data_IF_410931257863
#
_entry.id   IF_410931257863
#
_cell.length_a   1.000
_cell.length_b   1.000
_cell.length_c   1.000
_cell.angle_alpha   90.00
_cell.angle_beta   90.00
_cell.angle_gamma   90.00
#
_symmetry.space_group_name_H-M   'P 1'
#
loop_
_entity.id
_entity.type
_entity.pdbx_description
1 polymer ?
#
# COMPACT_ATOMS: atom_id res chain seq x y z
N UNK A 1 38.10 -25.49 -32.97
CA UNK A 1 38.37 -26.52 -31.98
C UNK A 1 39.58 -26.33 -30.36
N UNK A 2 39.38 -25.62 -29.83
CA UNK A 2 40.56 -25.49 -28.80
C UNK A 2 40.35 -26.57 -27.03
N UNK A 3 41.46 -26.93 -26.73
CA UNK A 3 41.27 -28.00 -25.70
C UNK A 3 40.85 -26.93 -24.39
N UNK A 4 40.06 -27.20 -23.50
CA UNK A 4 39.46 -26.98 -22.35
C UNK A 4 40.40 -27.20 -21.54
N UNK A 5 41.51 -26.38 -21.06
CA UNK A 5 42.29 -27.08 -20.15
C UNK A 5 42.12 -27.65 -19.10
N UNK A 6 42.46 -28.81 -18.94
CA UNK A 6 42.31 -29.61 -17.42
C UNK A 6 42.81 -28.87 -16.26
N UNK A 7 42.43 -29.29 -15.09
CA UNK A 7 42.56 -29.37 -14.09
C UNK A 7 43.36 -28.42 -13.43
N UNK A 8 43.24 -27.40 -12.53
CA UNK A 8 43.26 -27.06 -11.76
C UNK A 8 43.29 -27.81 -10.21
N UNK A 9 44.25 -29.01 -9.81
CA UNK A 9 44.34 -29.75 -9.07
C UNK A 9 44.59 -28.72 -7.75
N UNK A 10 44.26 -28.70 -6.88
CA UNK A 10 44.47 -27.89 -6.01
C UNK A 10 45.59 -28.55 -5.16
N UNK A 11 46.34 -28.18 -5.38
CA UNK A 11 47.54 -28.23 -4.28
C UNK A 11 47.61 -28.13 -3.43
N UNK A 12 47.22 -28.99 -2.09
CA UNK A 12 46.97 -28.36 -0.76
C UNK A 12 47.63 -27.11 -0.14
N UNK A 13 47.19 -25.84 -0.56
CA UNK A 13 48.05 -24.86 0.43
C UNK A 13 48.03 -25.15 1.82
N UNK A 14 49.96 -25.54 2.12
CA UNK A 14 49.71 -25.76 3.14
C UNK A 14 49.16 -23.80 4.10
N UNK A 15 48.08 -23.94 4.68
CA UNK A 15 48.03 -22.27 5.16
C UNK A 15 47.68 -22.62 6.51
N UNK A 16 49.34 -21.97 7.64
CA UNK A 16 49.52 -22.65 8.50
C UNK A 16 48.11 -21.85 9.90
N UNK A 17 48.11 -22.59 10.45
CA UNK A 17 46.31 -23.08 11.78
C UNK A 17 47.02 -23.28 12.87
N UNK A 18 46.69 -22.04 13.70
CA UNK A 18 46.99 -22.34 15.45
C UNK A 18 45.35 -22.33 15.85
N UNK A 19 45.72 -23.36 17.08
CA UNK A 19 44.22 -23.83 17.99
C UNK A 19 43.76 -22.72 18.65
N UNK A 20 42.44 -22.28 18.56
CA UNK A 20 42.27 -21.23 19.56
C UNK A 20 41.86 -21.80 21.25
N UNK A 21 41.65 -22.83 21.23
CA UNK A 21 40.99 -23.29 22.08
C UNK A 21 39.31 -23.62 22.48
N UNK A 22 38.65 -23.44 21.34
CA UNK A 22 37.83 -23.06 21.49
C UNK A 22 37.11 -23.95 20.39
N UNK A 23 35.82 -24.65 20.70
CA UNK A 23 35.08 -25.89 19.77
C UNK A 23 33.46 -24.83 19.35
N UNK A 24 32.92 -25.52 17.78
CA UNK A 24 32.34 -24.91 17.10
C UNK A 24 30.87 -25.48 18.29
N UNK A 25 30.20 -24.34 18.63
CA UNK A 25 29.02 -24.56 19.25
C UNK A 25 27.75 -23.97 18.34
N UNK A 26 27.18 -25.30 17.43
CA UNK A 26 26.08 -25.03 16.32
C UNK A 26 25.82 -25.64 15.40
N UNK A 27 25.22 -26.01 15.07
CA UNK A 27 25.05 -26.88 13.58
C UNK A 27 24.98 -25.96 12.52
N UNK A 28 26.43 -26.76 11.80
CA UNK A 28 26.77 -25.91 10.78
C UNK A 28 27.36 -27.00 9.43
N UNK A 29 26.89 -27.57 8.22
CA UNK A 29 27.51 -28.45 7.55
C UNK A 29 28.42 -27.70 6.67
N UNK A 30 29.92 -28.20 6.22
CA UNK A 30 30.62 -28.48 6.04
C UNK A 30 30.09 -27.76 3.67
N UNK A 31 30.70 -27.00 3.82
CA UNK A 31 30.15 -26.54 2.91
C UNK A 31 30.66 -27.33 1.32
N UNK A 32 31.49 -28.32 1.62
CA UNK A 32 31.69 -29.43 0.53
C UNK A 32 31.69 -30.66 0.76
N UNK A 33 31.35 -31.16 1.66
CA UNK A 33 30.70 -32.56 2.00
C UNK A 33 29.40 -32.41 2.94
N UNK A 34 28.73 -31.29 3.25
CA UNK A 34 27.93 -31.08 4.22
C UNK A 34 27.65 -32.03 5.51
N UNK A 35 29.24 -32.54 6.10
CA UNK A 35 29.26 -33.10 7.40
C UNK A 35 29.43 -32.11 8.29
N UNK A 36 28.46 -32.16 9.43
CA UNK A 36 27.67 -31.42 10.53
C UNK A 36 29.40 -31.05 11.54
N UNK A 37 29.37 -29.53 11.35
CA UNK A 37 31.05 -29.20 12.24
C UNK A 37 30.96 -29.07 13.67
N UNK A 38 29.50 -29.28 14.03
CA UNK A 38 29.13 -29.74 15.65
C UNK A 38 30.45 -30.10 16.73
N UNK A 39 30.93 -29.12 17.29
CA UNK A 39 32.13 -29.98 18.42
C UNK A 39 33.79 -30.04 17.46
N UNK A 40 33.91 -29.60 16.28
CA UNK A 40 35.07 -29.39 15.96
C UNK A 40 35.57 -28.30 16.17
N UNK A 41 37.38 -28.35 16.45
CA UNK A 41 38.17 -27.36 17.24
C UNK A 41 38.34 -26.10 16.30
N UNK A 42 38.12 -24.94 16.47
CA UNK A 42 38.13 -23.83 16.20
C UNK A 42 39.36 -23.31 15.73
N UNK A 43 40.24 -23.18 14.55
CA UNK A 43 41.54 -23.23 14.31
C UNK A 43 41.57 -21.50 13.44
N UNK A 44 42.94 -20.79 13.88
CA UNK A 44 43.14 -19.83 13.14
C UNK A 44 43.84 -19.50 12.23
N UNK A 45 43.46 -19.52 10.85
CA UNK A 45 44.60 -19.31 10.30
C UNK A 45 45.13 -18.14 9.68
N UNK A 46 46.79 -18.31 10.59
CA UNK A 46 47.81 -17.06 10.26
C UNK A 46 47.45 -16.39 9.56
N UNK A 47 47.68 -16.97 8.28
CA UNK A 47 48.39 -16.12 6.95
C UNK A 47 46.99 -15.51 6.62
N UNK A 48 45.86 -15.43 6.85
CA UNK A 48 44.54 -14.63 6.89
C UNK A 48 43.85 -14.47 7.73
N UNK A 49 44.39 -14.49 8.95
CA UNK A 49 43.83 -13.85 10.57
C UNK A 49 42.54 -14.17 10.26
N UNK A 50 41.68 -15.08 10.08
CA UNK A 50 40.35 -16.00 9.97
C UNK A 50 40.32 -17.05 11.00
N UNK A 51 39.12 -17.09 11.75
CA UNK A 51 39.15 -18.48 11.82
C UNK A 51 37.99 -19.11 11.12
N UNK A 52 38.82 -20.48 11.29
CA UNK A 52 38.48 -21.39 10.48
C UNK A 52 38.42 -23.12 11.04
N UNK A 53 37.27 -23.68 10.75
CA UNK A 53 37.10 -25.12 11.05
C UNK A 53 37.50 -26.03 9.57
N UNK A 54 38.79 -27.15 10.07
CA UNK A 54 38.96 -28.32 9.32
C UNK A 54 37.51 -29.07 9.61
N UNK A 55 36.95 -29.73 7.89
CA UNK A 55 36.01 -30.71 8.36
C UNK A 55 36.58 -32.33 8.57
N UNK A 56 36.42 -32.92 9.74
CA UNK A 56 36.89 -34.22 10.09
C UNK A 56 37.17 -35.26 8.86
N UNK A 57 35.40 -35.33 8.33
CA UNK A 57 35.61 -35.91 6.73
C UNK A 57 36.24 -35.91 5.69
N UNK A 58 35.88 -34.85 5.27
CA UNK A 58 36.97 -34.31 3.82
C UNK A 58 38.44 -33.68 4.00
N UNK A 59 38.52 -33.03 5.34
CA UNK A 59 39.86 -32.45 5.44
C UNK A 59 39.93 -30.92 4.91
N UNK A 60 38.85 -30.52 4.13
CA UNK A 60 38.56 -29.19 3.66
C UNK A 60 38.28 -27.81 4.80
N UNK A 61 39.04 -27.26 4.78
CA UNK A 61 38.78 -25.99 5.70
C UNK A 61 37.35 -24.98 5.62
N UNK A 62 36.64 -24.96 6.64
CA UNK A 62 35.33 -24.21 6.31
C UNK A 62 35.83 -22.62 7.40
N UNK A 63 35.73 -21.67 6.69
CA UNK A 63 36.06 -20.69 7.23
C UNK A 63 34.34 -20.15 8.23
N UNK A 64 34.67 -20.02 9.50
CA UNK A 64 33.44 -19.55 10.40
C UNK A 64 33.24 -18.22 10.10
N UNK A 65 33.67 -17.30 9.47
CA UNK A 65 32.69 -16.14 9.32
C UNK A 65 31.23 -16.82 8.75
N UNK A 66 30.18 -16.57 8.74
CA UNK A 66 29.18 -16.91 8.25
C UNK A 66 28.51 -16.14 7.56
N UNK A 67 28.48 -16.33 6.18
CA UNK A 67 28.56 -15.52 5.20
C UNK A 67 29.86 -14.68 4.62
N UNK A 68 30.29 -14.44 3.61
CA UNK A 68 31.12 -13.94 3.04
C UNK A 68 30.37 -12.46 4.03
N UNK A 69 31.72 -11.76 4.89
CA UNK A 69 31.19 -10.48 4.99
C UNK A 69 30.66 -9.55 4.12
N UNK A 70 29.12 -9.47 3.45
CA UNK A 70 28.42 -8.88 2.41
C UNK A 70 29.82 -7.83 2.27
N UNK A 71 30.52 -8.03 1.41
CA UNK A 71 31.61 -7.52 1.10
C UNK A 71 31.74 -5.58 1.09
N UNK A 72 32.48 -5.13 0.80
CA UNK A 72 32.26 -3.63 0.61
C UNK A 72 31.39 -4.03 -0.84
N UNK A 73 31.56 -4.11 -1.61
CA UNK A 73 29.98 -4.78 -2.69
C UNK A 73 28.81 -5.14 -2.08
N UNK A 74 28.31 -5.66 -1.43
CA UNK A 74 27.15 -5.76 -0.76
C UNK A 74 26.66 -5.02 0.14
N UNK A 75 27.54 -4.29 0.77
CA UNK A 75 27.33 -2.91 1.63
C UNK A 75 26.50 -1.65 0.66
N UNK A 76 27.23 -1.81 -0.57
CA UNK A 76 27.31 -0.79 -1.38
C UNK A 76 25.81 -1.40 -2.00
N UNK A 77 25.76 -3.06 -2.32
CA UNK A 77 24.34 -3.10 -3.05
C UNK A 77 23.25 -3.18 -1.72
N UNK A 78 23.18 -3.18 -1.14
CA UNK A 78 22.21 -3.09 0.37
C UNK A 78 22.20 -1.34 0.36
N UNK A 79 22.89 -0.22 0.30
CA UNK A 79 22.45 1.22 0.14
C UNK A 79 21.98 1.67 -1.25
N UNK A 80 22.33 0.77 -2.38
CA UNK A 80 21.72 1.24 -3.79
C UNK A 80 20.33 0.49 -3.52
N UNK A 81 19.99 -0.37 -2.71
CA UNK A 81 18.94 -0.80 -2.50
C UNK A 81 17.44 -0.14 -1.70
N UNK A 82 18.40 0.03 -0.84
CA UNK A 82 17.76 1.04 0.37
C UNK A 82 17.32 2.63 -0.42
N UNK A 83 18.20 2.88 -1.64
CA UNK A 83 18.27 4.45 -1.78
C UNK A 83 17.25 3.70 -3.07
N UNK A 84 17.09 2.90 -3.59
CA UNK A 84 15.75 2.57 -4.73
C UNK A 84 14.50 2.43 -4.33
N UNK A 85 14.50 1.59 -3.28
CA UNK A 85 13.44 1.79 -2.18
C UNK A 85 12.90 3.15 -1.54
N UNK A 86 13.25 4.21 -1.22
CA UNK A 86 13.07 5.21 -0.97
C UNK A 86 12.74 5.80 -1.84
N UNK A 87 13.13 5.94 -3.11
CA UNK A 87 13.09 6.61 -4.39
C UNK A 87 11.58 5.82 -4.73
N UNK A 88 11.31 4.24 -4.61
CA UNK A 88 10.07 3.80 -5.29
C UNK A 88 9.27 4.50 -4.36
N UNK A 89 8.97 4.63 -2.85
CA UNK A 89 8.47 4.96 -1.94
C UNK A 89 8.19 6.22 -2.07
N UNK A 90 8.92 7.42 -2.28
CA UNK A 90 8.60 8.50 -2.90
C UNK A 90 7.63 8.98 -4.52
N UNK A 91 7.93 8.10 -5.32
CA UNK A 91 7.27 7.49 -6.56
C UNK A 91 6.14 7.41 -6.38
N UNK A 92 5.34 6.61 -5.37
CA UNK A 92 4.44 5.85 -4.84
C UNK A 92 3.18 6.88 -4.53
N UNK A 93 4.49 7.60 -3.44
CA UNK A 93 3.06 8.68 -2.65
C UNK A 93 3.55 9.95 -3.64
N UNK A 94 3.87 10.26 -4.52
CA UNK A 94 3.44 10.94 -5.33
C UNK A 94 2.50 10.28 -6.10
N UNK A 95 1.93 9.57 -6.97
CA UNK A 95 1.00 8.81 -7.74
C UNK A 95 0.16 8.40 -7.12
N UNK A 96 0.35 8.30 -5.81
CA UNK A 96 -1.28 8.01 -4.59
C UNK A 96 -1.68 9.65 -4.30
N UNK A 97 -1.10 10.37 -4.13
CA UNK A 97 -1.00 12.17 -4.19
C UNK A 97 -2.00 12.23 -5.26
N UNK A 98 -1.85 12.36 -6.59
CA UNK A 98 -2.16 12.60 -7.56
C UNK A 98 -3.29 11.87 -7.75
N UNK A 99 -3.69 10.55 -7.49
CA UNK A 99 -4.89 9.81 -7.94
C UNK A 99 -6.18 10.24 -6.51
N UNK A 100 -5.48 10.31 -5.29
CA UNK A 100 -6.24 10.83 -4.45
C UNK A 100 -6.88 12.17 -4.73
N UNK A 101 -6.22 13.14 -4.70
CA UNK A 101 -6.48 14.38 -5.41
C UNK A 101 -7.45 14.27 -6.85
N UNK A 102 -7.36 13.83 -7.72
CA UNK A 102 -8.16 13.87 -8.98
C UNK A 102 -9.35 12.93 -8.58
N UNK A 103 -9.27 11.64 -7.53
CA UNK A 103 -10.50 11.36 -7.38
C UNK A 103 -11.68 12.24 -6.66
N UNK A 104 -11.38 12.97 -5.98
CA UNK A 104 -12.21 13.53 -5.18
C UNK A 104 -13.12 14.84 -6.36
N UNK A 105 -12.00 15.00 -7.23
CA UNK A 105 -12.80 16.13 -8.20
C UNK A 105 -13.26 15.51 -9.18
N UNK A 106 -12.92 14.09 -9.83
CA UNK A 106 -13.36 13.90 -10.61
C UNK A 106 -15.26 12.94 -10.49
N UNK A 107 -15.01 12.80 -8.75
CA UNK A 107 -16.01 11.80 -8.09
C UNK A 107 -17.45 13.16 -8.18
N UNK A 108 -16.54 14.31 -7.35
CA UNK A 108 -17.74 15.46 -7.74
C UNK A 108 -18.37 15.91 -8.35
N UNK A 109 -17.85 15.73 -9.49
CA UNK A 109 -18.09 16.92 -10.90
C UNK A 109 -19.44 15.40 -11.43
N UNK A 110 -18.62 14.29 -11.67
CA UNK A 110 -19.27 13.09 -12.07
C UNK A 110 -20.70 12.44 -11.21
N UNK A 111 -20.49 12.38 -10.16
CA UNK A 111 -21.71 12.54 -9.36
C UNK A 111 -22.79 13.98 -9.32
N UNK A 112 -22.11 14.40 -9.64
CA UNK A 112 -23.38 15.73 -9.83
C UNK A 112 -23.73 15.70 -11.66
N UNK A 113 -22.99 16.03 -12.51
CA UNK A 113 -23.28 15.23 -13.83
C UNK A 113 -24.63 14.36 -14.52
N UNK A 114 -24.38 13.42 -13.33
CA UNK A 114 -24.92 11.81 -13.55
C UNK A 114 -26.52 12.66 -12.62
N UNK A 115 -26.50 12.72 -11.62
CA UNK A 115 -27.27 12.60 -10.67
C UNK A 115 -28.40 13.90 -10.78
N UNK A 116 -27.26 15.33 -10.32
CA UNK A 116 -27.93 16.43 -10.46
C UNK A 116 -29.01 17.07 -11.78
N UNK A 117 -27.90 16.73 -12.87
CA UNK A 117 -28.02 17.42 -14.18
C UNK A 117 -29.25 17.29 -14.67
N UNK A 118 -29.75 15.98 -14.78
CA UNK A 118 -31.24 15.11 -15.15
C UNK A 118 -32.26 15.38 -13.98
N UNK A 119 -31.65 14.78 -12.79
CA UNK A 119 -33.15 14.69 -11.75
C UNK A 119 -33.16 15.34 -11.31
N UNK A 120 -32.40 16.20 -10.69
CA UNK A 120 -32.79 17.44 -10.28
C UNK A 120 -33.21 19.11 -10.88
N UNK A 121 -33.03 19.16 -12.34
CA UNK A 121 -33.37 19.63 -13.34
C UNK A 121 -34.93 19.20 -13.56
N UNK A 122 -35.15 18.14 -13.61
CA UNK A 122 -36.47 17.81 -13.50
C UNK A 122 -37.49 18.15 -12.51
N UNK A 123 -36.75 17.79 -11.44
CA UNK A 123 -37.10 17.81 -9.98
C UNK A 123 -37.65 19.33 -9.90
N UNK A 124 -36.91 20.72 -10.29
CA UNK A 124 -37.20 21.86 -10.47
C UNK A 124 -38.70 22.09 -11.48
N UNK A 125 -38.28 21.41 -12.75
CA UNK A 125 -39.10 21.67 -14.08
C UNK A 125 -40.36 20.98 -13.58
N UNK A 126 -40.64 20.21 -12.45
CA UNK A 126 -42.15 19.88 -12.23
C UNK A 126 -42.96 20.24 -10.82
N UNK A 127 -42.13 21.05 -10.77
CA UNK A 127 -42.76 22.18 -9.38
C UNK A 127 -43.27 21.75 -8.00
N UNK A 128 -42.39 20.15 -8.05
CA UNK A 128 -42.94 18.90 -6.84
C UNK A 128 -44.15 18.46 -7.31
N UNK A 129 -44.36 17.50 -6.83
CA UNK A 129 -45.31 16.58 -7.05
C UNK A 129 -46.12 16.28 -5.76
N UNK A 130 -45.54 16.97 -4.38
CA UNK A 130 -46.01 16.78 -3.19
C UNK A 130 -46.41 18.47 -2.68
N UNK A 131 -47.33 18.64 -1.46
CA UNK A 131 -47.32 19.98 -1.21
C UNK A 131 -46.23 20.34 -0.21
N UNK A 132 -45.68 19.01 0.05
CA UNK A 132 -44.59 19.53 1.42
C UNK A 132 -42.98 20.18 -0.30
N UNK A 133 -42.89 19.57 -1.40
CA UNK A 133 -41.90 19.75 -1.97
C UNK A 133 -42.40 21.37 -2.52
N UNK A 134 -43.51 21.86 -3.04
CA UNK A 134 -44.05 22.58 -3.08
C UNK A 134 -43.30 23.83 -2.35
N UNK A 135 -43.71 24.03 -1.17
CA UNK A 135 -43.43 25.02 -0.18
C UNK A 135 -41.80 24.99 -0.14
N UNK A 136 -40.99 23.86 0.15
CA UNK A 136 -39.48 24.06 0.03
C UNK A 136 -39.20 24.30 -1.36
N UNK A 137 -39.73 24.09 -2.42
CA UNK A 137 -39.00 24.92 -3.56
C UNK A 137 -39.37 26.33 -3.48
N UNK A 138 -40.47 26.74 -2.83
CA UNK A 138 -40.86 28.27 -2.82
C UNK A 138 -40.07 28.87 -2.33
N UNK A 139 -39.63 28.16 -0.89
CA UNK A 139 -38.79 29.00 0.37
C UNK A 139 -37.57 29.15 -0.63
N UNK A 140 -36.93 28.25 -1.73
CA UNK A 140 -35.85 28.40 -2.30
C UNK A 140 -35.48 29.48 -3.24
N UNK A 141 -36.94 29.84 -4.19
CA UNK A 141 -36.68 30.83 -4.80
C UNK A 141 -36.77 32.24 -3.87
N UNK A 142 -36.82 32.38 -2.83
CA UNK A 142 -37.27 33.51 -1.78
C UNK A 142 -35.57 33.74 -2.07
N UNK A 143 -35.17 35.23 -2.23
CA UNK A 143 -33.93 35.77 -2.35
C UNK A 143 -32.79 35.68 -1.14
N UNK A 144 -33.70 34.86 0.05
CA UNK A 144 -32.74 35.49 1.18
C UNK A 144 -32.92 33.85 1.99
N UNK A 145 -33.20 32.83 0.84
CA UNK A 145 -33.15 31.68 0.93
C UNK A 145 -31.72 31.33 1.50
N UNK A 146 -32.36 30.41 2.89
CA UNK A 146 -31.04 29.79 3.76
C UNK A 146 -30.38 28.68 3.50
N UNK A 147 -29.04 28.59 3.63
CA UNK A 147 -28.08 26.55 3.36
C UNK A 147 -29.39 25.78 3.84
N UNK A 148 -30.28 26.18 5.11
CA UNK A 148 -30.91 25.59 6.04
C UNK A 148 -32.19 24.93 5.42
N UNK A 149 -32.96 25.94 4.15
CA UNK A 149 -34.03 25.52 3.44
C UNK A 149 -33.04 24.81 2.19
N UNK A 150 -32.32 25.47 2.13
CA UNK A 150 -31.73 24.32 0.68
C UNK A 150 -31.06 22.52 1.32
N UNK A 151 -30.90 22.59 1.75
CA UNK A 151 -30.86 20.95 2.60
C UNK A 151 -31.85 20.51 3.24
N UNK A 152 -32.92 21.69 3.23
CA UNK A 152 -34.57 20.73 3.33
C UNK A 152 -34.88 20.70 2.22
N UNK A 153 -34.98 21.11 0.66
CA UNK A 153 -34.77 20.63 -0.33
C UNK A 153 -34.12 19.64 -1.06
N UNK A 154 -32.70 19.26 -0.12
CA UNK A 154 -32.15 18.17 -0.81
C UNK A 154 -32.23 17.17 -0.17
N UNK A 155 -33.00 16.76 1.12
CA UNK A 155 -33.08 16.05 1.74
C UNK A 155 -34.68 15.35 1.23
N UNK A 156 -35.35 16.07 0.65
CA UNK A 156 -37.18 16.22 0.28
C UNK A 156 -36.49 15.46 -0.99
N UNK A 157 -35.41 15.43 -1.85
CA UNK A 157 -34.80 15.34 -3.28
C UNK A 157 -34.54 13.98 -3.13
N UNK A 158 -33.20 14.04 -2.06
CA UNK A 158 -32.82 12.44 -1.46
C UNK A 158 -33.99 11.27 -1.43
N UNK A 159 -35.01 11.93 -0.23
CA UNK A 159 -36.28 10.75 0.12
C UNK A 159 -36.84 10.03 -1.21
N UNK A 160 -36.90 11.21 -2.23
CA UNK A 160 -38.13 10.95 -3.16
C UNK A 160 -37.24 9.74 -4.24
N UNK A 161 -35.43 9.88 -4.36
CA UNK A 161 -34.81 9.53 -5.38
C UNK A 161 -34.54 8.55 -4.46
N UNK A 162 -34.54 7.95 -3.70
CA UNK A 162 -33.95 7.32 -2.86
C UNK A 162 -34.68 5.45 -3.83
N UNK A 163 -35.79 5.23 -3.94
CA UNK A 163 -36.36 4.76 -4.41
C UNK A 163 -36.32 4.02 -5.72
N UNK A 164 -35.58 4.51 -6.45
CA UNK A 164 -34.96 4.85 -8.05
C UNK A 164 -33.65 4.43 -8.76
N UNK A 165 -32.68 5.02 -7.93
CA UNK A 165 -31.06 5.01 -8.41
C UNK A 165 -30.78 4.34 -8.57
N UNK A 166 -30.39 3.10 -9.58
CA UNK A 166 -29.43 2.21 -10.14
C UNK A 166 -28.43 2.87 -9.87
N UNK A 167 -27.43 2.75 -8.49
CA UNK A 167 -26.29 3.07 -8.01
C UNK A 167 -25.22 1.96 -8.68
N UNK A 168 -25.57 1.24 -8.90
CA UNK A 168 -24.60 -0.19 -9.64
C UNK A 168 -24.52 0.19 -11.17
N UNK A 169 -24.91 0.98 -12.12
CA UNK A 169 -24.27 1.41 -13.01
C UNK A 169 -23.53 2.19 -12.99
N UNK A 170 -23.58 3.24 -12.06
CA UNK A 170 -22.46 4.40 -11.64
C UNK A 170 -21.31 4.04 -11.23
N UNK A 171 -21.51 3.53 -9.98
CA UNK A 171 -20.76 2.35 -9.32
C UNK A 171 -19.62 1.57 -9.95
N UNK A 172 -20.18 0.68 -10.99
CA UNK A 172 -19.19 -0.05 -12.02
C UNK A 172 -18.96 0.89 -12.81
N UNK A 173 -18.97 1.30 -13.97
CA UNK A 173 -18.67 2.65 -14.35
C UNK A 173 -17.39 3.33 -14.32
N UNK A 174 -17.52 3.93 -12.95
CA UNK A 174 -16.40 4.97 -12.60
C UNK A 174 -15.73 5.12 -11.35
N UNK A 175 -16.53 4.38 -10.37
CA UNK A 175 -16.34 4.12 -9.16
C UNK A 175 -15.16 2.30 -8.75
N UNK A 176 -15.59 1.69 -9.67
CA UNK A 176 -14.65 0.12 -9.50
C UNK A 176 -13.47 0.42 -10.48
N UNK A 177 -13.15 1.29 -11.43
CA UNK A 177 -11.54 1.58 -11.79
C UNK A 177 -10.91 2.34 -10.86
N UNK A 178 -11.39 3.33 -10.36
CA UNK A 178 -10.50 4.28 -9.13
C UNK A 178 -10.27 3.46 -8.20
N UNK A 179 -11.26 2.23 -7.29
CA UNK A 179 -10.77 1.51 -6.72
C UNK A 179 -9.83 0.83 -6.42
N UNK A 180 -10.08 -0.06 -8.09
CA UNK A 180 -9.14 -0.79 -8.47
C UNK A 180 -7.75 0.08 -8.42
N UNK A 181 -7.49 0.96 -9.23
CA UNK A 181 -6.31 1.49 -9.09
C UNK A 181 -5.53 2.39 -7.58
N UNK A 182 -6.32 2.17 -6.66
CA UNK A 182 -6.01 2.94 -5.34
C UNK A 182 -6.10 1.59 -4.64
N UNK A 183 -6.53 0.90 -4.97
CA UNK A 183 -6.25 -0.73 -4.25
C UNK A 183 -4.79 -1.43 -4.43
N UNK A 184 -4.57 -1.81 -5.70
CA UNK A 184 -3.51 -1.60 -6.29
C UNK A 184 -2.19 -1.03 -5.63
N UNK A 185 -2.18 0.48 -5.92
CA UNK A 185 -1.82 1.56 -5.09
C UNK A 185 -1.23 1.06 -3.51
N UNK A 186 -2.38 0.76 -2.76
CA UNK A 186 -2.35 0.22 -1.25
C UNK A 186 -1.38 -1.22 -1.73
N UNK A 187 -1.91 -1.64 -2.22
CA UNK A 187 -0.92 -3.11 -2.41
C UNK A 187 0.73 -2.66 -2.36
N UNK A 188 0.57 -2.37 -3.55
CA UNK A 188 2.22 -1.29 -4.00
C UNK A 188 3.00 -0.94 -2.53
N UNK A 189 2.04 -0.10 -1.93
CA UNK A 189 2.86 0.81 -1.08
C UNK A 189 2.61 -0.12 0.24
N UNK A 190 2.13 -1.16 0.86
CA UNK A 190 2.44 -1.76 1.59
C UNK A 190 3.65 -2.85 1.41
N UNK A 191 3.67 -3.06 0.22
CA UNK A 191 4.87 -3.90 -0.05
C UNK A 191 6.39 -3.17 0.12
N UNK A 192 6.18 -1.96 -0.41
CA UNK A 192 7.66 -1.38 -0.43
C UNK A 192 7.76 -0.95 1.04
N UNK A 193 6.48 -0.99 2.28
CA UNK A 193 6.97 -1.25 3.32
C UNK A 193 7.21 -2.22 4.42
N UNK A 194 7.44 -3.11 3.68
CA UNK A 194 7.35 -4.51 4.35
C UNK A 194 8.23 -4.89 5.67
N UNK A 195 9.64 -4.38 6.12
CA UNK A 195 10.55 -4.64 6.77
C UNK A 195 9.87 -3.12 7.79
N UNK A 196 8.85 -2.40 7.63
CA UNK A 196 8.48 -2.08 9.13
C UNK A 196 7.29 -2.62 9.54
N UNK A 197 6.69 -2.54 10.80
CA UNK A 197 5.38 -2.91 11.45
C UNK A 197 4.25 -2.72 10.37
N UNK A 198 3.27 -3.70 10.37
CA UNK A 198 2.38 -3.87 9.71
C UNK A 198 1.21 -2.12 10.72
N UNK A 199 1.40 -1.98 11.84
CA UNK A 199 1.26 -1.13 12.12
C UNK A 199 1.39 0.79 11.61
N UNK A 200 2.69 0.57 11.33
CA UNK A 200 3.31 1.96 10.84
C UNK A 200 3.08 2.06 9.69
N UNK A 201 3.01 0.90 8.75
CA UNK A 201 2.65 0.51 7.41
C UNK A 201 1.08 1.18 7.15
N UNK A 202 0.56 0.84 7.77
CA UNK A 202 -1.04 1.16 7.41
C UNK A 202 -1.27 2.54 8.06
N UNK A 203 -0.60 3.09 9.53
CA UNK A 203 -0.57 4.66 9.71
C UNK A 203 -0.02 5.46 8.56
N UNK A 204 1.18 5.40 8.10
CA UNK A 204 1.63 5.82 7.16
C UNK A 204 1.03 6.47 6.17
N UNK A 205 -0.13 5.25 5.42
CA UNK A 205 -1.07 4.66 3.84
C UNK A 205 -1.97 5.67 4.73
N UNK A 206 -2.92 6.07 5.98
CA UNK A 206 -3.55 6.75 6.80
C UNK A 206 -3.34 7.89 6.35
N UNK A 207 -2.38 8.51 6.86
CA UNK A 207 -1.72 9.70 6.90
C UNK A 207 -1.38 10.53 5.94
N UNK A 208 -0.83 10.00 4.29
CA UNK A 208 -0.78 9.84 3.12
C UNK A 208 -1.87 10.24 2.39
N UNK A 209 -2.90 9.39 2.62
CA UNK A 209 -4.36 9.38 1.80
C UNK A 209 -5.42 10.77 2.77
N UNK A 210 -5.71 10.84 4.12
CA UNK A 210 -5.86 11.81 4.69
C UNK A 210 -5.27 13.10 3.81
N UNK A 211 -4.46 13.25 4.18
CA UNK A 211 -3.33 14.54 3.68
C UNK A 211 -3.90 15.12 2.04
N UNK A 212 -3.90 13.66 1.00
CA UNK A 212 -3.98 13.68 0.14
C UNK A 212 -5.25 13.95 -0.68
N UNK A 213 -6.16 13.50 0.45
CA UNK A 213 -7.54 13.40 0.00
C UNK A 213 -7.85 15.26 0.71
N UNK A 214 -7.79 15.64 1.75
CA UNK A 214 -8.27 16.57 2.20
C UNK A 214 -7.43 17.98 1.56
N UNK A 215 -6.54 17.50 0.60
CA UNK A 215 -5.71 18.91 -0.27
C UNK A 215 -6.55 18.47 -1.21
N UNK A 216 -7.31 17.70 -1.63
CA UNK A 216 -8.00 17.66 -2.50
C UNK A 216 -9.61 18.18 -2.72
N UNK A 217 -10.00 18.34 -1.23
CA UNK A 217 -11.23 18.65 -0.80
C UNK A 217 -10.98 20.17 -0.23
N UNK A 218 -9.53 20.32 -0.08
CA UNK A 218 -9.28 21.98 -0.05
C UNK A 218 -9.14 22.62 -0.85
N UNK A 219 -8.61 22.05 -1.98
CA UNK A 219 -8.64 22.79 -3.58
C UNK A 219 -10.10 23.03 -4.12
N UNK A 220 -10.90 21.91 -4.15
CA UNK A 220 -12.10 21.87 -4.64
C UNK A 220 -13.00 23.89 -3.65
N UNK A 221 -12.97 23.38 -2.66
CA UNK A 221 -13.71 24.86 -1.53
C UNK A 221 -12.49 26.03 -2.49
N UNK A 222 -11.32 26.14 -2.42
CA UNK A 222 -10.65 27.13 -2.78
C UNK A 222 -10.90 27.53 -4.27
N UNK A 223 -11.28 26.69 -5.15
CA UNK A 223 -11.74 26.79 -6.65
C UNK A 223 -12.81 27.05 -6.98
N UNK A 224 -13.87 26.61 -6.01
CA UNK A 224 -15.24 27.02 -6.06
C UNK A 224 -16.14 27.76 -4.84
N UNK A 225 -15.54 28.70 -4.67
CA UNK A 225 -15.74 29.30 -3.04
C UNK A 225 -17.16 29.36 -2.86
N UNK A 226 -17.90 29.35 -1.75
CA UNK A 226 -19.66 29.28 -1.48
C UNK A 226 -19.80 30.77 -1.26
N UNK A 227 -18.77 31.38 -1.73
CA UNK A 227 -18.85 33.25 -1.73
C UNK A 227 -20.44 33.20 -2.40
N UNK A 228 -21.62 34.01 -1.07
CA UNK A 228 -22.98 34.57 -1.83
C UNK A 228 -22.35 35.99 -2.23
N UNK A 229 -21.17 36.33 -2.96
CA UNK A 229 -21.02 37.46 -3.40
C UNK A 229 -21.77 37.42 -5.01
N UNK A 230 -23.11 37.65 -4.74
CA UNK A 230 -23.68 38.68 -5.31
C UNK A 230 -23.45 39.76 -5.15
N UNK A 231 -22.74 40.20 -4.24
CA UNK A 231 -22.22 41.58 -3.81
C UNK A 231 -21.76 42.31 -5.11
N UNK A 232 -21.02 41.69 -5.76
CA UNK A 232 -20.39 42.31 -6.97
C UNK A 232 -20.32 42.09 -8.25
N UNK A 233 -21.48 41.05 -8.47
CA UNK A 233 -21.39 41.19 -9.95
C UNK A 233 -22.38 41.93 -10.49
N UNK A 234 -22.21 42.99 -11.49
CA UNK A 234 -23.31 43.57 -12.34
C UNK A 234 -24.88 42.92 -12.62
N UNK A 235 -25.57 43.70 -11.75
CA UNK A 235 -27.13 42.76 -11.55
C UNK A 235 -27.63 42.81 -12.87
N UNK A 236 -26.84 43.07 -14.43
CA UNK A 236 -27.72 42.87 -15.19
C UNK A 236 -27.23 41.75 -16.16
N UNK A 237 -26.16 41.01 -15.45
CA UNK A 237 -25.83 39.29 -15.83
C UNK A 237 -26.32 38.39 -14.59
N UNK A 238 -26.69 38.65 -14.19
CA UNK A 238 -27.26 37.68 -13.01
C UNK A 238 -28.83 37.51 -13.77
N UNK A 239 -29.24 36.14 -13.95
CA UNK A 239 -30.33 35.10 -14.09
C UNK A 239 -30.76 34.26 -12.67
N UNK A 240 -31.83 35.04 -11.93
CA UNK A 240 -31.92 34.47 -10.98
C UNK A 240 -32.59 33.05 -10.52
N UNK A 241 -33.23 32.58 -11.82
CA UNK A 241 -33.49 31.69 -11.90
C UNK A 241 -32.19 30.60 -12.04
N UNK A 242 -31.17 30.41 -12.18
CA UNK A 242 -29.82 30.22 -11.66
C UNK A 242 -29.36 29.97 -10.25
N UNK A 243 -29.84 30.86 -9.88
CA UNK A 243 -28.76 30.55 -8.46
C UNK A 243 -28.87 29.43 -7.60
N UNK A 244 -30.42 29.03 -7.14
CA UNK A 244 -30.28 28.08 -6.76
C UNK A 244 -29.50 26.55 -6.93
N UNK A 245 -29.60 26.18 -8.17
CA UNK A 245 -29.19 25.63 -9.01
C UNK A 245 -27.28 25.63 -8.98
N UNK A 246 -27.03 26.42 -8.98
CA UNK A 246 -25.37 26.94 -8.80
C UNK A 246 -25.04 26.48 -7.35
N UNK A 247 -26.13 26.49 -6.31
CA UNK A 247 -25.58 26.67 -4.76
C UNK A 247 -25.42 25.06 -4.77
N UNK A 248 -26.95 24.53 -5.38
CA UNK A 248 -27.44 23.36 -5.09
C UNK A 248 -25.66 21.90 -5.80
N UNK A 249 -25.67 22.64 -6.65
CA UNK A 249 -24.32 22.51 -7.72
C UNK A 249 -23.02 22.08 -6.89
N UNK A 250 -22.50 22.91 -6.25
CA UNK A 250 -21.59 23.48 -5.68
C UNK A 250 -21.65 23.08 -4.36
N UNK A 251 -23.15 22.53 -3.32
CA UNK A 251 -22.77 21.96 -2.41
C UNK A 251 -22.81 20.75 -2.75
N UNK A 252 -23.66 19.93 -3.83
CA UNK A 252 -23.40 18.69 -3.91
C UNK A 252 -22.21 18.03 -3.97
N UNK A 253 -21.81 18.74 -4.91
CA UNK A 253 -20.10 18.36 -5.41
C UNK A 253 -19.17 18.26 -4.15
N UNK A 254 -19.01 19.34 -3.49
CA UNK A 254 -18.36 19.06 -2.05
C UNK A 254 -18.75 18.03 -1.46
N UNK A 255 -20.22 17.50 -1.18
CA UNK A 255 -20.78 16.64 -0.54
C UNK A 255 -19.78 15.19 -0.74
N UNK A 256 -20.45 15.33 -2.37
CA UNK A 256 -19.63 13.81 -2.58
C UNK A 256 -18.15 13.45 -3.07
N UNK A 257 -17.31 14.68 -3.02
CA UNK A 257 -15.68 15.10 -2.53
C UNK A 257 -15.56 14.33 -1.63
N UNK A 258 -16.48 14.92 -0.30
CA UNK A 258 -16.08 14.42 0.84
C UNK A 258 -16.18 12.40 1.04
N UNK A 259 -17.14 11.83 0.37
CA UNK A 259 -17.60 10.95 0.27
C UNK A 259 -16.53 9.95 -0.60
N UNK A 260 -15.88 10.66 -1.45
CA UNK A 260 -14.47 10.66 -2.40
C UNK A 260 -13.47 9.92 -1.40
N UNK A 261 -12.93 11.17 -0.26
CA UNK A 261 -12.23 11.23 0.37
C UNK A 261 -12.11 10.49 1.58
N UNK A 262 -13.31 9.58 1.97
CA UNK A 262 -13.65 8.84 2.75
C UNK A 262 -13.15 7.33 2.17
N UNK A 263 -14.09 7.22 1.07
CA UNK A 263 -13.99 5.88 0.72
C UNK A 263 -12.20 5.57 -0.26
N UNK A 264 -11.88 6.72 -0.75
CA UNK A 264 -10.39 6.24 -1.56
C UNK A 264 -9.40 6.00 0.03
N UNK A 265 -9.76 6.56 1.11
CA UNK A 265 -8.75 6.22 2.17
C UNK A 265 -8.88 4.91 2.58
N UNK A 266 -10.29 4.64 3.30
CA UNK A 266 -10.27 3.28 3.58
C UNK A 266 -10.14 2.29 2.55
N UNK A 267 -10.55 2.58 1.06
CA UNK A 267 -9.82 1.25 0.25
C UNK A 267 -7.94 1.30 0.23
N UNK A 268 -7.42 2.51 0.16
CA UNK A 268 -6.05 2.53 0.46
C UNK A 268 -5.60 1.70 2.01
N UNK A 269 -6.73 1.65 2.78
CA UNK A 269 -6.21 1.35 4.02
C UNK A 269 -6.41 -0.06 4.25
N UNK A 270 -7.25 -0.72 3.47
CA UNK A 270 -7.82 -2.13 3.73
C UNK A 270 -6.67 -3.04 2.62
N UNK A 271 -6.86 -2.41 1.58
CA UNK A 271 -5.74 -3.09 0.72
C UNK A 271 -4.10 -3.01 1.46
N UNK A 272 -3.57 -2.08 1.98
CA UNK A 272 -2.60 -1.87 2.75
C UNK A 272 -2.55 -2.90 3.91
N UNK A 273 -3.43 -3.34 4.41
CA UNK A 273 -3.67 -4.21 5.34
C UNK A 273 -3.51 -5.29 4.66
N UNK A 274 -4.11 -5.79 3.89
CA UNK A 274 -4.23 -7.30 3.32
C UNK A 274 -3.16 -7.23 2.29
N UNK A 275 -2.31 -6.55 1.71
CA UNK A 275 -1.35 -7.32 1.11
C UNK A 275 0.12 -7.80 1.91
N UNK A 276 0.04 -7.68 3.09
CA UNK A 276 0.74 -8.26 4.07
C UNK A 276 0.66 -9.94 3.65
N UNK A 277 -0.38 -10.43 4.19
CA UNK A 277 -1.00 -11.83 4.26
C UNK A 277 -0.98 -12.35 2.68
N UNK A 278 -1.66 -11.70 1.98
CA UNK A 278 -1.76 -12.29 0.70
C UNK A 278 -0.17 -12.14 -0.03
N UNK A 279 1.07 -11.46 0.29
CA UNK A 279 2.22 -11.99 0.07
C UNK A 279 2.62 -13.18 0.69
N UNK A 280 2.67 -13.05 1.99
CA UNK A 280 2.98 -14.06 2.52
C UNK A 280 2.66 -15.63 2.15
N UNK A 281 1.12 -15.71 1.83
CA UNK A 281 0.55 -16.51 0.96
C UNK A 281 0.80 -17.04 -0.61
N UNK A 282 1.22 -15.84 -1.00
CA UNK A 282 2.53 -16.35 -2.52
C UNK A 282 3.27 -16.87 -2.12
N UNK A 283 4.04 -16.55 -1.22
CA UNK A 283 5.37 -17.03 -0.90
C UNK A 283 5.42 -18.50 -0.70
N UNK A 284 4.21 -18.50 0.52
CA UNK A 284 4.81 -20.20 0.82
C UNK A 284 3.76 -20.88 -0.56
N UNK A 285 3.47 -20.77 -1.63
CA UNK A 285 2.20 -21.13 -2.66
C UNK A 285 3.88 -21.40 -3.84
N UNK A 286 4.50 -20.32 -3.96
CA UNK A 286 5.49 -20.37 -5.05
C UNK A 286 6.98 -20.25 -4.55
N UNK A 287 7.06 -20.61 -3.22
CA UNK A 287 8.87 -20.85 -2.80
C UNK A 287 8.56 -21.70 -1.63
N UNK A 288 9.37 -23.37 -2.20
CA UNK A 288 9.52 -23.94 -1.13
C UNK A 288 10.15 -23.99 0.37
N UNK A 289 9.57 -24.78 1.09
CA UNK A 289 9.44 -24.13 2.76
C UNK A 289 10.96 -24.38 3.14
N UNK A 290 11.64 -25.55 2.26
CA UNK A 290 13.30 -25.03 2.77
C UNK A 290 13.60 -24.07 2.30
N UNK A 291 13.59 -22.98 1.37
CA UNK A 291 14.10 -21.54 0.77
C UNK A 291 13.35 -20.48 1.10
N UNK A 292 12.32 -20.53 2.11
CA UNK A 292 11.69 -19.52 3.07
C UNK A 292 12.50 -18.79 3.49
N UNK A 293 13.66 -19.26 3.82
CA UNK A 293 14.93 -18.34 5.05
C UNK A 293 15.36 -17.43 4.39
N UNK A 294 15.69 -16.85 3.52
CA UNK A 294 15.31 -15.88 2.52
C UNK A 294 14.33 -14.71 2.66
N UNK A 295 13.46 -15.11 2.62
CA UNK A 295 11.85 -13.90 3.24
C UNK A 295 12.20 -13.86 4.29
N UNK A 296 12.54 -14.67 5.67
CA UNK A 296 12.13 -14.11 6.76
C UNK A 296 11.51 -12.96 7.46
N UNK A 297 12.13 -11.93 7.16
CA UNK A 297 11.46 -10.33 7.14
C UNK A 297 10.22 -10.60 7.37
N UNK A 298 9.56 -11.10 6.24
CA UNK A 298 8.00 -10.54 6.13
C UNK A 298 7.59 -11.53 7.29
N UNK A 299 7.38 -12.27 8.36
CA UNK A 299 6.63 -12.98 9.42
C UNK A 299 7.52 -12.02 10.46
N UNK A 300 9.06 -11.81 10.73
CA UNK A 300 9.80 -11.01 11.70
C UNK A 300 9.17 -9.80 11.87
N UNK A 301 8.83 -9.08 10.56
CA UNK A 301 8.39 -7.78 10.78
C UNK A 301 6.87 -7.74 11.72
N UNK A 302 6.13 -8.65 11.08
CA UNK A 302 5.19 -8.99 11.94
C UNK A 302 5.09 -9.61 13.13
N UNK A 303 5.90 -10.07 13.59
CA UNK A 303 6.07 -10.87 14.88
C UNK A 303 5.81 -12.05 14.75
N UNK A 304 5.71 -12.70 13.88
CA UNK A 304 5.10 -14.09 13.54
C UNK A 304 5.83 -14.95 13.48
N UNK A 305 5.98 -16.27 13.75
CA UNK A 305 7.44 -17.38 13.64
C UNK A 305 6.93 -17.52 12.79
N UNK A 306 8.40 -18.16 11.69
CA UNK A 306 8.36 -18.54 10.47
C UNK A 306 7.84 -20.07 10.32
N UNK A 307 7.03 -20.42 8.83
CA UNK A 307 6.68 -21.33 9.16
C UNK A 307 7.75 -22.85 9.06
N UNK A 308 7.35 -23.57 10.11
CA UNK A 308 8.31 -24.77 10.06
C UNK A 308 7.91 -25.70 9.02
N UNK A 309 8.61 -26.89 8.23
CA UNK A 309 8.61 -28.30 7.51
C UNK A 309 8.26 -28.68 8.77
N UNK A 310 7.14 -29.68 8.23
CA UNK A 310 6.17 -30.17 8.55
C UNK A 310 7.34 -31.43 9.67
N UNK A 311 7.40 -32.09 10.93
CA UNK A 311 8.51 -33.07 11.95
C UNK A 311 8.43 -33.96 10.62
N UNK A 312 9.36 -34.58 9.96
CA UNK A 312 9.14 -36.25 9.18
C UNK A 312 9.15 -36.98 10.10
N UNK A 313 8.04 -37.77 9.38
CA UNK A 313 7.45 -38.52 10.12
C UNK A 313 8.53 -40.14 10.26
N UNK A 314 9.92 -40.00 9.58
CA UNK A 314 10.93 -41.37 9.27
C UNK A 314 11.70 -40.64 10.76
N UNK A 315 11.76 -39.84 11.57
CA UNK A 315 12.48 -39.82 12.72
C UNK A 315 12.35 -40.86 13.94
N UNK A 316 13.21 -42.18 13.57
CA UNK A 316 13.02 -43.18 14.38
C UNK A 316 13.36 -42.32 15.97
N UNK A 317 12.30 -42.84 16.44
CA UNK A 317 11.83 -42.62 17.82
C UNK A 317 13.06 -43.54 18.59
N UNK A 318 14.29 -42.62 19.41
CA UNK A 318 15.03 -43.40 19.80
C UNK A 318 14.18 -43.30 21.48
N UNK A 319 13.85 -44.97 21.19
CA UNK A 319 13.28 -44.65 22.94
C UNK A 319 14.35 -45.01 23.83
N UNK A 320 14.54 -44.09 24.85
CA UNK A 320 15.29 -44.24 26.12
C UNK A 320 15.14 -44.94 26.90
#
# INVERSE_FOLDING_TARGET
>A
MAPLGGGMVNEPTNITTEPTGFALEGHRPCQHCGYDLVGTPIERAIDLEIAVIRCPECGNLNPLIGTPPLGPFAQRAAMVGTLVRLLLIGLTSIILWTVAFNSVEEWGESMYRSQANQGLMAFFKRNGDTPEEQQALEVVHEDDATLGEFITVLKLYQKRTDSKYDFGELFQSQITPLLTVVFILGVVWSLLLLPQRWIRAGVAAVVVGMLAAGAGVASLFASKPLDMLVQDLPMAAYDPDRLPSFVAESGMERLFAFHGAGVVVITLVISSVLARPLARGAFRLLVPLEHLSGVEVLWKADGLPMPSPAPSKDQPTVES
#
